data_IF_796864446287
#
_entry.id   IF_796864446287
#
_cell.length_a   1.000
_cell.length_b   1.000
_cell.length_c   1.000
_cell.angle_alpha   90.00
_cell.angle_beta   90.00
_cell.angle_gamma   90.00
#
_symmetry.space_group_name_H-M   'P 1'
#
loop_
_entity.id
_entity.type
_entity.pdbx_description
1 polymer ?
#
# COMPACT_ATOMS: atom_id res chain seq x y z
N UNK A 1 22.23 -10.25 17.02
CA UNK A 1 21.84 -8.85 18.07
C UNK A 1 21.63 -8.54 19.32
N UNK A 2 21.96 -7.44 19.73
CA UNK A 2 22.00 -6.97 21.31
C UNK A 2 20.09 -6.74 21.68
N UNK A 3 19.98 -6.98 22.65
CA UNK A 3 18.32 -6.58 23.39
C UNK A 3 18.10 -5.14 22.84
N UNK A 4 18.80 -3.94 22.59
CA UNK A 4 19.05 -2.39 22.97
C UNK A 4 18.71 -2.68 21.27
N UNK A 5 19.26 -3.35 20.36
CA UNK A 5 19.05 -3.29 18.62
C UNK A 5 17.44 -3.95 18.60
N UNK A 6 17.06 -4.95 18.87
CA UNK A 6 15.83 -5.32 18.80
C UNK A 6 14.42 -3.67 19.50
N UNK A 7 14.95 -3.91 20.70
CA UNK A 7 13.79 -2.40 21.39
C UNK A 7 14.03 -1.09 20.24
N UNK A 8 14.93 -1.02 19.51
CA UNK A 8 15.28 0.12 19.00
C UNK A 8 14.61 0.30 17.65
N UNK A 9 14.94 -1.26 17.08
CA UNK A 9 13.92 -1.35 15.58
C UNK A 9 12.18 -1.52 16.28
N UNK A 10 12.28 -1.91 17.25
CA UNK A 10 10.86 -1.94 17.23
C UNK A 10 10.15 -0.56 17.60
N UNK A 11 10.71 0.17 18.25
CA UNK A 11 10.17 1.44 18.92
C UNK A 11 10.26 2.43 17.08
N UNK A 12 11.22 2.54 16.32
CA UNK A 12 11.12 3.18 15.17
C UNK A 12 9.92 2.22 14.03
N UNK A 13 9.87 1.27 14.10
CA UNK A 13 8.90 0.75 13.43
C UNK A 13 7.25 1.68 14.03
N UNK A 14 7.26 1.41 15.11
CA UNK A 14 5.67 1.59 15.76
C UNK A 14 5.89 3.42 15.58
N UNK A 15 6.75 3.99 15.78
CA UNK A 15 6.75 5.15 15.49
C UNK A 15 6.57 5.92 14.11
N UNK A 16 7.10 4.83 12.82
CA UNK A 16 6.81 4.71 11.66
C UNK A 16 5.05 4.17 10.92
N UNK A 17 4.62 3.48 11.84
CA UNK A 17 3.25 2.91 11.50
C UNK A 17 2.73 3.29 12.56
N UNK A 18 1.69 4.74 13.32
CA UNK A 18 1.34 5.17 14.42
C UNK A 18 -0.10 4.52 14.14
N UNK A 19 -0.57 3.66 13.36
CA UNK A 19 -1.76 2.85 12.74
C UNK A 19 -1.48 1.80 12.31
N UNK A 20 -2.55 0.49 12.44
CA UNK A 20 -3.02 -0.81 11.83
C UNK A 20 -4.10 -0.77 11.56
N UNK A 21 -3.55 -1.21 10.04
CA UNK A 21 -4.73 -1.87 9.00
C UNK A 21 -4.94 -3.04 9.17
N UNK A 22 -6.07 -3.62 9.60
CA UNK A 22 -6.72 -4.83 9.50
C UNK A 22 -8.25 -4.93 8.78
N UNK A 23 -8.05 -6.41 7.73
CA UNK A 23 -8.88 -6.21 6.93
C UNK A 23 -9.27 -7.54 7.48
N UNK A 24 -10.36 -8.39 7.71
CA UNK A 24 -11.20 -9.33 8.52
C UNK A 24 -11.83 -10.07 6.87
N UNK A 25 -11.52 -11.06 6.22
CA UNK A 25 -12.21 -11.77 5.31
C UNK A 25 -13.15 -12.27 5.84
N UNK A 26 -14.37 -12.72 5.29
CA UNK A 26 -15.20 -13.54 5.78
C UNK A 26 -15.55 -14.82 4.44
N UNK A 27 -16.03 -15.71 4.89
CA UNK A 27 -16.69 -16.72 4.11
C UNK A 27 -17.04 -16.42 2.74
N UNK A 28 -18.04 -15.74 2.92
CA UNK A 28 -19.44 -15.19 1.77
C UNK A 28 -18.44 -14.24 0.91
N UNK A 29 -17.24 -13.79 1.21
CA UNK A 29 -15.92 -12.89 0.20
C UNK A 29 -15.84 -11.40 1.03
N UNK A 30 -17.07 -10.89 2.17
CA UNK A 30 -17.06 -9.83 2.62
C UNK A 30 -15.61 -9.49 2.92
N UNK A 31 -15.18 -8.56 3.13
CA UNK A 31 -14.05 -7.69 3.81
C UNK A 31 -14.39 -6.43 4.85
N UNK A 32 -14.44 -6.60 6.50
CA UNK A 32 -14.62 -5.92 7.78
C UNK A 32 -13.39 -5.27 7.20
N UNK A 33 -13.32 -3.58 7.16
CA UNK A 33 -11.83 -3.05 7.33
C UNK A 33 -11.85 -2.26 9.13
N UNK A 34 -11.06 -2.80 9.71
CA UNK A 34 -10.88 -1.66 11.03
C UNK A 34 -9.24 -1.27 10.73
N UNK A 35 -9.51 0.06 11.94
CA UNK A 35 -7.85 0.73 12.16
C UNK A 35 -7.60 0.47 13.44
N UNK A 36 -6.63 0.16 14.00
CA UNK A 36 -5.60 -0.32 14.99
C UNK A 36 -4.81 0.59 15.84
N UNK A 37 -4.58 0.39 16.84
CA UNK A 37 -2.97 0.62 17.07
C UNK A 37 -1.99 -0.54 17.16
N UNK A 38 -0.99 -0.62 17.05
CA UNK A 38 0.26 -1.20 17.34
C UNK A 38 0.19 -2.30 18.93
N UNK A 39 0.07 -1.71 19.45
CA UNK A 39 -0.50 -2.11 21.38
C UNK A 39 -1.74 -2.67 21.79
N UNK A 40 -2.87 -2.30 20.64
CA UNK A 40 -3.61 -3.28 20.66
C UNK A 40 -4.14 -4.81 20.19
N UNK A 41 -4.43 -5.55 21.33
CA UNK A 41 -4.28 -7.03 21.06
C UNK A 41 -5.17 -7.56 20.53
N UNK A 42 -5.08 -9.10 20.38
CA UNK A 42 -5.78 -9.88 19.39
C UNK A 42 -7.34 -9.83 19.92
N UNK A 43 -7.49 -9.67 21.42
CA UNK A 43 -8.51 -9.38 22.05
C UNK A 43 -9.76 -8.53 21.38
N UNK A 44 -8.81 -6.97 21.08
CA UNK A 44 -9.45 -6.02 20.73
C UNK A 44 -10.08 -6.19 19.40
N UNK A 45 -9.43 -7.18 18.39
CA UNK A 45 -9.47 -7.51 17.05
C UNK A 45 -10.38 -8.08 17.08
N UNK A 46 -10.69 -9.39 18.11
CA UNK A 46 -12.05 -10.43 18.28
C UNK A 46 -13.27 -9.78 18.43
N UNK A 47 -13.15 -8.51 19.50
CA UNK A 47 -14.07 -7.92 19.95
C UNK A 47 -14.90 -7.15 19.03
N UNK A 48 -14.16 -6.40 18.19
CA UNK A 48 -14.45 -5.36 16.99
C UNK A 48 -14.73 -6.13 15.91
N UNK A 49 -14.81 -7.67 15.58
CA UNK A 49 -15.65 -8.21 15.02
C UNK A 49 -16.72 -9.09 15.84
N UNK A 50 -16.82 -8.94 16.64
CA UNK A 50 -17.87 -9.59 17.51
C UNK A 50 -19.27 -8.19 17.49
N UNK A 51 -18.57 -7.02 17.54
CA UNK A 51 -19.67 -6.33 17.28
C UNK A 51 -20.21 -6.07 16.30
N UNK A 52 -19.93 -6.53 14.83
CA UNK A 52 -20.13 -6.62 13.41
C UNK A 52 -20.82 -7.64 13.15
N UNK A 53 -20.62 -8.49 14.03
CA UNK A 53 -21.52 -9.90 13.48
C UNK A 53 -23.34 -9.59 13.55
N UNK A 54 -23.68 -10.11 12.35
CA UNK A 54 -25.43 -10.21 12.29
C UNK A 54 -25.61 -11.29 13.81
N UNK A 55 -25.16 -12.09 14.08
CA UNK A 55 -25.05 -12.77 15.63
C UNK A 55 -23.85 -12.60 16.14
N UNK A 56 -23.88 -11.42 17.60
CA UNK A 56 -22.75 -11.16 18.31
C UNK A 56 -22.88 -12.87 19.19
N UNK A 57 -23.40 -13.66 19.37
CA UNK A 57 -23.39 -15.03 20.12
C UNK A 57 -22.68 -15.92 19.10
N UNK A 58 -22.52 -15.63 18.26
CA UNK A 58 -21.64 -16.71 16.90
C UNK A 58 -20.49 -17.00 17.24
N UNK A 59 -20.21 -18.28 17.92
CA UNK A 59 -18.79 -18.98 18.09
C UNK A 59 -18.04 -19.04 16.70
N UNK A 60 -16.67 -17.87 16.35
CA UNK A 60 -15.43 -17.83 15.67
C UNK A 60 -14.45 -18.09 16.09
N UNK A 61 -13.57 -18.07 14.84
CA UNK A 61 -12.11 -17.53 14.96
C UNK A 61 -11.45 -17.12 14.30
N UNK A 62 -10.27 -16.34 14.25
CA UNK A 62 -9.54 -15.82 13.30
C UNK A 62 -8.31 -16.34 13.31
N UNK A 63 -7.83 -16.41 11.78
CA UNK A 63 -6.61 -16.91 11.68
C UNK A 63 -5.78 -16.70 9.77
N UNK A 64 -4.73 -16.53 10.32
CA UNK A 64 -3.97 -16.17 8.99
C UNK A 64 -3.39 -17.21 8.16
N UNK A 65 -3.51 -17.01 6.74
CA UNK A 65 -2.89 -18.12 5.95
C UNK A 65 -1.91 -17.40 4.32
N UNK A 66 -0.56 -17.79 4.47
CA UNK A 66 -0.69 -19.48 3.99
C UNK A 66 1.06 -19.15 4.89
N UNK A 67 1.54 -20.24 6.08
CA UNK A 67 0.14 -21.93 6.54
C UNK A 67 -0.79 -20.92 6.94
N UNK A 68 -1.76 -22.06 7.52
CA UNK A 68 -3.20 -21.75 8.13
C UNK A 68 -2.72 -21.57 9.95
N UNK A 69 -2.81 -20.35 10.24
CA UNK A 69 -2.01 -20.23 11.47
C UNK A 69 -3.16 -19.27 12.51
N UNK A 70 -3.69 -19.96 13.87
CA UNK A 70 -5.12 -19.39 14.38
C UNK A 70 -4.49 -18.53 15.40
N UNK A 71 -5.31 -17.14 15.30
CA UNK A 71 -5.15 -16.45 16.57
C UNK A 71 -5.33 -16.46 17.82
N UNK A 72 -4.83 -17.68 18.78
CA UNK A 72 -5.11 -17.98 19.85
C UNK A 72 -4.94 -17.28 21.13
N UNK A 73 -3.88 -16.67 20.95
CA UNK A 73 -3.64 -15.72 22.47
C UNK A 73 -4.27 -14.84 22.28
N UNK A 74 -5.39 -13.86 23.13
CA UNK A 74 -6.07 -12.98 23.06
C UNK A 74 -4.83 -11.64 23.52
N UNK A 75 -4.03 -12.29 24.78
CA UNK A 75 -3.28 -11.17 24.75
C UNK A 75 -2.10 -10.55 23.80
N UNK A 76 -1.70 -11.53 22.81
CA UNK A 76 -0.85 -11.14 22.08
C UNK A 76 -1.15 -9.78 21.55
N UNK A 77 -0.12 -8.54 21.37
CA UNK A 77 -0.47 -7.36 20.67
C UNK A 77 -0.57 -7.73 18.53
N UNK A 78 -1.39 -6.79 17.95
CA UNK A 78 -1.19 -6.85 17.02
C UNK A 78 0.51 -6.60 16.25
N UNK A 79 1.04 -5.99 16.82
CA UNK A 79 2.80 -6.57 16.45
C UNK A 79 3.01 -7.62 16.91
N UNK A 80 2.79 -8.02 17.94
CA UNK A 80 3.41 -9.41 18.20
C UNK A 80 2.89 -10.38 17.63
N UNK A 81 1.73 -10.73 17.35
CA UNK A 81 1.01 -11.85 15.89
C UNK A 81 1.05 -10.85 14.83
N UNK A 82 2.21 -10.21 14.21
CA UNK A 82 2.61 -10.17 12.63
C UNK A 82 1.49 -9.81 11.86
N UNK A 83 0.67 -9.07 12.75
CA UNK A 83 -0.79 -8.43 11.91
C UNK A 83 -0.32 -6.75 11.87
N UNK A 84 0.92 -6.26 11.76
CA UNK A 84 1.50 -5.08 11.77
C UNK A 84 1.90 -5.08 10.37
N UNK A 85 1.86 -3.52 9.43
CA UNK A 85 1.28 -2.33 10.09
C UNK A 85 -0.17 -2.07 9.62
N UNK A 86 0.01 -3.50 8.04
CA UNK A 86 -1.45 -3.82 7.90
C UNK A 86 -1.29 -5.58 7.29
N UNK A 87 -2.59 -5.94 8.06
CA UNK A 87 -2.46 -7.42 7.59
C UNK A 87 -4.43 -8.13 7.29
N UNK A 88 -4.72 -8.92 6.40
CA UNK A 88 -5.21 -9.95 5.95
C UNK A 88 -5.55 -11.13 6.68
N UNK A 89 -6.59 -11.05 7.76
CA UNK A 89 -7.29 -11.96 8.36
C UNK A 89 -8.45 -12.57 8.20
N UNK A 90 -8.47 -13.87 8.61
CA UNK A 90 -9.35 -15.21 7.90
C UNK A 90 -10.32 -14.91 8.80
N UNK A 91 -11.64 -15.18 8.85
CA UNK A 91 -12.74 -15.02 9.60
C UNK A 91 -13.31 -16.52 9.42
N UNK A 92 -13.26 -17.73 10.37
CA UNK A 92 -13.79 -18.83 10.55
C UNK A 92 -14.94 -19.65 11.54
N UNK A 93 -16.03 -20.09 11.43
CA UNK A 93 -17.30 -20.36 12.27
C UNK A 93 -17.27 -21.71 11.59
N UNK A 94 -18.12 -22.68 12.30
CA UNK A 94 -18.78 -23.83 11.93
C UNK A 94 -20.27 -23.81 12.02
N UNK A 95 -20.62 -22.54 11.86
CA UNK A 95 -21.81 -22.21 11.56
C UNK A 95 -22.19 -22.00 10.12
N UNK A 96 -23.04 -22.71 9.38
CA UNK A 96 -23.33 -21.49 7.91
C UNK A 96 -24.22 -20.80 8.31
N UNK A 97 -24.27 -19.38 7.61
CA UNK A 97 -25.39 -18.83 7.34
C UNK A 97 -24.72 -18.01 6.11
N UNK A 98 -25.97 -17.35 5.48
CA UNK A 98 -25.75 -16.43 3.95
C UNK A 98 -25.52 -14.83 4.56
N UNK A 99 -24.96 -14.74 5.66
CA UNK A 99 -24.38 -13.27 5.87
C UNK A 99 -24.00 -13.68 7.86
N UNK A 100 -22.89 -13.08 8.00
CA UNK A 100 -22.09 -13.07 9.05
C UNK A 100 -22.33 -11.66 9.20
N UNK A 101 -21.49 -10.54 8.35
CA UNK A 101 -22.03 -9.26 9.49
C UNK A 101 -23.42 -8.68 9.06
N UNK A 102 -23.43 -7.71 10.35
CA UNK A 102 -24.68 -6.84 10.59
C UNK A 102 -24.89 -6.46 9.25
N UNK A 103 -26.82 -6.34 9.21
CA UNK A 103 -26.97 -5.83 7.74
C UNK A 103 -26.66 -4.43 7.47
N UNK A 104 -27.32 -3.91 8.28
CA UNK A 104 -27.10 -2.00 8.06
C UNK A 104 -25.46 -1.85 8.14
N UNK A 105 -24.32 -2.99 8.17
CA UNK A 105 -23.08 -2.36 7.91
C UNK A 105 -22.95 -2.66 6.60
N UNK A 106 -23.82 -3.91 5.68
CA UNK A 106 -23.91 -3.84 4.22
C UNK A 106 -24.83 -2.92 3.34
N UNK A 107 -25.75 -2.34 3.95
CA UNK A 107 -26.10 -1.31 3.26
C UNK A 107 -25.74 -0.10 3.09
N UNK A 108 -24.16 0.19 3.59
CA UNK A 108 -23.50 0.73 3.44
C UNK A 108 -21.93 0.77 3.13
N UNK A 109 -21.67 -0.79 2.42
CA UNK A 109 -20.75 -1.32 1.95
C UNK A 109 -20.43 -0.42 1.29
N UNK A 110 -18.85 -0.34 0.86
CA UNK A 110 -18.29 0.58 -0.48
C UNK A 110 -17.15 -0.33 -1.31
N UNK A 111 -16.88 0.10 -2.33
CA UNK A 111 -16.13 -0.81 -3.21
C UNK A 111 -14.57 -0.99 -2.54
N UNK A 112 -13.58 -1.95 -3.32
CA UNK A 112 -12.32 -2.10 -2.96
C UNK A 112 -11.22 -0.93 -2.94
N UNK A 113 -11.84 -0.40 -4.20
CA UNK A 113 -11.05 1.36 -4.21
C UNK A 113 -11.20 2.10 -3.25
N UNK A 114 -12.49 2.25 -3.08
CA UNK A 114 -12.97 3.59 -2.07
C UNK A 114 -12.40 3.08 -0.18
N UNK A 115 -12.49 1.88 -0.30
CA UNK A 115 -11.73 1.11 1.12
C UNK A 115 -10.29 1.19 1.01
N UNK A 116 -9.09 1.34 0.22
CA UNK A 116 -8.15 1.52 -0.39
C UNK A 116 -7.61 3.16 -0.06
N UNK A 117 -8.33 3.97 -0.49
CA UNK A 117 -8.31 5.54 -0.67
C UNK A 117 -8.71 5.69 1.03
N UNK A 118 -9.52 5.11 2.02
CA UNK A 118 -9.45 5.44 3.34
C UNK A 118 -8.30 5.15 4.11
N UNK A 119 -7.47 4.33 3.48
CA UNK A 119 -6.48 3.84 4.06
C UNK A 119 -4.93 4.86 4.03
N UNK A 120 -5.21 5.69 2.43
CA UNK A 120 -4.13 6.39 1.89
C UNK A 120 -3.18 7.94 3.10
N UNK A 121 -4.35 7.87 3.88
CA UNK A 121 -4.23 8.94 4.94
C UNK A 121 -2.82 8.16 6.06
N UNK A 122 -3.41 6.95 6.37
CA UNK A 122 -2.76 6.38 7.45
C UNK A 122 -1.26 5.56 7.65
N UNK A 123 -0.90 5.54 6.51
CA UNK A 123 0.45 5.21 6.22
C UNK A 123 1.22 6.26 5.74
N UNK A 124 2.62 6.12 6.21
CA UNK A 124 3.67 7.09 5.56
C UNK A 124 3.74 7.14 3.68
N UNK A 125 3.46 8.17 3.23
CA UNK A 125 3.68 7.90 1.84
C UNK A 125 5.22 7.57 1.81
N UNK A 126 5.33 6.09 1.12
CA UNK A 126 7.05 6.26 0.65
C UNK A 126 6.85 7.16 -0.36
N UNK A 127 7.88 8.34 -0.51
CA UNK A 127 8.45 8.97 -1.76
C UNK A 127 8.61 7.83 -2.68
N UNK A 128 7.40 8.21 -4.17
CA UNK A 128 8.41 7.50 -5.03
C UNK A 128 9.73 7.41 -5.02
N UNK A 129 10.64 6.38 -5.45
CA UNK A 129 12.09 6.45 -5.62
C UNK A 129 12.44 7.26 -7.07
N UNK A 130 13.02 8.63 -5.84
CA UNK A 130 13.26 9.87 -6.88
C UNK A 130 14.66 8.91 -7.88
N UNK A 131 13.46 9.42 -9.12
CA UNK A 131 14.88 9.04 -10.68
C UNK A 131 15.79 9.92 -9.98
N UNK A 132 17.17 9.11 -10.30
CA UNK A 132 18.14 10.85 -10.26
C UNK A 132 17.97 11.21 -11.09
N UNK A 133 18.28 12.35 -11.27
CA UNK A 133 18.44 13.24 -12.41
C UNK A 133 19.47 14.04 -11.60
N UNK A 134 20.61 13.38 -11.87
CA UNK A 134 22.05 13.57 -11.38
C UNK A 134 22.42 14.93 -12.56
N UNK A 135 22.91 16.11 -11.49
CA UNK A 135 23.55 17.12 -12.15
C UNK A 135 23.55 18.16 -13.64
N UNK A 136 23.15 19.42 -13.69
CA UNK A 136 24.15 20.20 -13.25
C UNK A 136 24.03 21.35 -12.48
N UNK A 137 24.60 21.70 -11.19
CA UNK A 137 24.21 23.08 -10.60
C UNK A 137 25.50 24.04 -11.70
N UNK A 138 25.06 24.96 -12.38
CA UNK A 138 26.22 26.07 -12.50
C UNK A 138 25.72 27.49 -12.08
N UNK A 139 27.08 27.64 -11.46
CA UNK A 139 26.92 29.37 -10.63
C UNK A 139 27.14 30.46 -11.78
N UNK A 140 26.63 31.33 -11.11
CA UNK A 140 26.20 33.09 -12.11
C UNK A 140 27.51 34.03 -11.67
N UNK A 141 27.64 34.43 -12.22
CA UNK A 141 28.40 35.20 -12.42
C UNK A 141 29.39 35.80 -13.72
N UNK A 142 29.52 37.05 -14.50
CA UNK A 142 28.59 38.15 -14.82
C UNK A 142 28.38 38.90 -15.95
N UNK A 143 27.89 39.86 -16.16
CA UNK A 143 27.34 40.07 -17.66
C UNK A 143 28.65 40.74 -18.53
N UNK A 144 28.54 40.89 -19.62
CA UNK A 144 29.13 41.43 -20.61
C UNK A 144 28.46 42.76 -21.43
N UNK A 145 28.75 43.88 -21.22
CA UNK A 145 28.47 45.61 -21.22
C UNK A 145 27.43 45.35 -23.10
N UNK A 146 26.97 46.30 -22.69
CA UNK A 146 26.31 47.32 -24.02
C UNK A 146 26.55 47.49 -25.48
N UNK A 147 25.66 46.78 -26.10
CA UNK A 147 25.00 48.23 -27.22
C UNK A 147 26.17 48.72 -28.22
N UNK A 148 26.08 48.23 -29.46
CA UNK A 148 26.63 49.00 -30.41
C UNK A 148 25.46 48.51 -31.73
N UNK A 149 24.92 49.60 -32.66
CA UNK A 149 23.53 49.57 -33.37
C UNK A 149 24.35 49.25 -34.48
N UNK A 150 23.34 48.26 -35.30
CA UNK A 150 22.81 49.23 -36.74
C UNK A 150 21.84 47.97 -37.28
N UNK A 151 21.16 48.06 -37.27
CA UNK A 151 20.17 48.11 -38.67
C UNK A 151 20.46 46.87 -40.03
N UNK A 152 19.72 46.47 -40.12
CA UNK A 152 18.88 46.20 -41.35
C UNK A 152 17.67 45.29 -41.50
N UNK A 153 16.26 45.42 -42.19
CA UNK A 153 15.30 44.95 -42.03
C UNK A 153 15.60 43.46 -43.26
N UNK A 154 14.54 42.23 -43.27
CA UNK A 154 13.83 42.01 -44.43
C UNK A 154 13.44 40.55 -43.74
N UNK A 155 11.80 40.23 -43.98
CA UNK A 155 11.50 38.88 -44.54
C UNK A 155 11.29 39.02 -45.92
N UNK A 156 11.02 37.61 -46.44
CA UNK A 156 10.59 36.69 -46.26
C UNK A 156 10.66 35.51 -46.58
N UNK A 157 10.14 34.22 -46.04
CA UNK A 157 9.34 33.16 -46.53
C UNK A 157 10.09 31.87 -47.57
N UNK A 158 10.19 30.39 -47.34
CA UNK A 158 10.12 29.43 -48.11
C UNK A 158 10.94 28.32 -48.17
N UNK A 159 10.14 27.21 -47.31
CA UNK A 159 9.96 25.86 -47.90
C UNK A 159 11.06 24.93 -47.62
N UNK A 160 10.77 23.51 -47.35
CA UNK A 160 11.22 22.33 -47.35
C UNK A 160 12.35 21.55 -46.43
N UNK A 161 12.10 20.52 -45.46
CA UNK A 161 12.03 19.14 -46.08
C UNK A 161 12.35 17.89 -45.34
N UNK A 162 10.77 16.94 -45.47
CA UNK A 162 10.43 16.34 -43.86
C UNK A 162 11.60 15.37 -43.87
N UNK A 163 11.43 14.66 -42.62
CA UNK A 163 12.00 13.30 -42.74
C UNK A 163 10.84 12.44 -41.33
N UNK A 164 10.75 11.45 -41.77
CA UNK A 164 9.45 10.77 -41.37
C UNK A 164 9.99 10.07 -39.98
N UNK A 165 9.35 9.22 -38.96
CA UNK A 165 9.30 7.83 -37.71
C UNK A 165 9.90 6.71 -38.12
N UNK A 166 10.74 6.23 -37.67
CA UNK A 166 11.15 4.93 -37.29
C UNK A 166 10.60 4.23 -36.50
N UNK A 167 10.60 2.77 -36.46
CA UNK A 167 9.68 1.83 -35.98
C UNK A 167 10.06 1.17 -34.69
N UNK A 168 9.58 0.90 -33.87
CA UNK A 168 9.20 -0.34 -32.88
C UNK A 168 10.67 -1.89 -32.79
N UNK A 169 11.60 -1.62 -31.71
CA UNK A 169 12.05 -3.23 -31.70
C UNK A 169 11.66 -3.67 -30.64
N UNK A 170 10.39 -4.36 -30.14
CA UNK A 170 9.75 -5.61 -29.33
C UNK A 170 10.83 -6.72 -29.28
N UNK A 171 11.55 -6.43 -28.38
CA UNK A 171 12.24 -8.07 -28.17
C UNK A 171 12.78 -8.78 -26.93
N UNK A 172 12.89 -7.88 -25.75
CA UNK A 172 13.04 -8.35 -24.51
C UNK A 172 11.80 -8.45 -23.41
N UNK A 173 12.00 -9.73 -23.38
CA UNK A 173 10.95 -10.68 -22.27
C UNK A 173 11.34 -10.31 -21.07
N UNK A 174 10.46 -9.45 -20.10
CA UNK A 174 11.34 -9.26 -18.82
C UNK A 174 11.89 -10.57 -18.13
N UNK A 175 13.19 -10.39 -17.19
CA UNK A 175 13.46 -11.38 -16.83
C UNK A 175 12.72 -12.61 -15.51
N UNK A 176 11.52 -12.02 -15.13
CA UNK A 176 10.47 -12.18 -14.20
C UNK A 176 9.70 -13.27 -14.95
N UNK A 177 9.46 -13.49 -16.31
CA UNK A 177 8.81 -14.32 -17.43
C UNK A 177 9.28 -15.54 -17.43
N UNK A 178 10.81 -15.77 -17.16
CA UNK A 178 11.28 -17.24 -17.65
C UNK A 178 11.00 -17.94 -16.74
N UNK A 179 10.23 -19.01 -16.94
CA UNK A 179 9.92 -20.96 -16.56
C UNK A 179 11.15 -21.30 -16.17
N UNK A 180 11.81 -22.55 -15.61
CA UNK A 180 12.73 -23.03 -15.14
C UNK A 180 12.27 -24.14 -16.44
N UNK A 181 13.55 -24.65 -17.30
CA UNK A 181 12.99 -25.99 -17.91
C UNK A 181 13.72 -27.48 -17.46
N UNK A 182 13.02 -28.27 -17.48
CA UNK A 182 12.44 -29.33 -16.99
C UNK A 182 14.35 -30.11 -17.82
N UNK A 183 14.73 -30.78 -17.35
CA UNK A 183 15.15 -31.99 -17.48
C UNK A 183 15.92 -33.11 -16.33
#
# INVERSE_FOLDING_TARGET
MTKALRESQMKDKMDRYPRVVLRVQFPDRRVLQGFFRPLETVAALRHFVKIHLQDPQLPFYLFIAPPKTILEDPTATLFQADLFPAALVYFGSDAKTDSYLERLLLDSSVSALQADEAIAGCMPRSSPPSSFSSMVTEEPLPDPPAGTREIEEEDPNTHSQAHKPVRTDTGKVPKWLKLPGKK
#
